data_IF_035253547030
#
_entry.id   IF_035253547030
#
_cell.length_a   1.000
_cell.length_b   1.000
_cell.length_c   1.000
_cell.angle_alpha   90.00
_cell.angle_beta   90.00
_cell.angle_gamma   90.00
#
_symmetry.space_group_name_H-M   'P 1'
#
loop_
_entity.id
_entity.type
_entity.pdbx_description
1 polymer ?
#
# COMPACT_ATOMS: atom_id res chain seq x y z
N UNK A 1 -7.52 22.87 -6.34
CA UNK A 1 -6.50 21.73 -5.59
C UNK A 1 -6.52 20.50 -6.11
N UNK A 2 -6.02 19.64 -5.91
CA UNK A 2 -5.92 17.86 -6.49
C UNK A 2 -5.74 17.37 -5.20
N UNK A 3 -6.69 16.06 -4.69
CA UNK A 3 -6.62 15.82 -3.83
C UNK A 3 -6.98 14.17 -4.12
N UNK A 4 -5.93 13.15 -2.99
CA UNK A 4 -6.57 11.84 -3.03
C UNK A 4 -8.00 11.23 -1.95
N UNK A 5 -8.83 10.76 -2.68
CA UNK A 5 -9.50 10.45 -2.32
C UNK A 5 -10.16 9.06 -1.84
N UNK A 6 -9.50 8.00 -2.65
CA UNK A 6 -9.63 6.93 -2.20
C UNK A 6 -7.99 6.20 -2.72
N UNK A 7 -7.80 5.08 -1.99
CA UNK A 7 -6.15 3.99 -2.44
C UNK A 7 -6.63 3.00 -2.60
N UNK A 8 -6.69 2.19 -3.34
CA UNK A 8 -6.66 0.46 -3.32
C UNK A 8 -5.83 -0.16 -3.04
N UNK A 9 -5.44 -1.34 -2.32
CA UNK A 9 -3.92 -1.79 -2.23
C UNK A 9 -4.47 -3.63 -2.23
N UNK A 10 -3.59 -4.05 -3.05
CA UNK A 10 -3.90 -6.13 -3.54
C UNK A 10 -2.37 -6.14 -3.65
N UNK A 11 -1.82 -7.58 -3.34
CA UNK A 11 -0.79 -7.89 -3.38
C UNK A 11 0.66 -7.05 -3.19
N UNK A 12 0.32 -6.17 -1.99
CA UNK A 12 1.76 -5.61 -1.59
C UNK A 12 1.75 -5.84 -0.25
N UNK A 13 3.16 -6.64 0.35
CA UNK A 13 3.58 -7.10 1.69
C UNK A 13 2.71 -8.22 2.01
N UNK A 14 1.50 -7.15 3.43
CA UNK A 14 0.84 -8.09 4.22
C UNK A 14 -0.68 -7.99 3.60
N UNK A 15 -0.55 -7.61 2.25
CA UNK A 15 -2.23 -7.28 1.89
C UNK A 15 -2.05 -8.33 0.75
N UNK A 16 -2.83 -9.47 0.65
CA UNK A 16 -2.81 -10.52 -0.27
C UNK A 16 -3.02 -10.31 -1.68
N UNK A 17 -3.01 -11.09 -2.32
CA UNK A 17 -2.96 -11.53 -3.82
C UNK A 17 -4.02 -11.86 -4.42
N UNK A 18 -5.46 -12.27 -3.64
CA UNK A 18 -6.65 -12.77 -4.08
C UNK A 18 -7.69 -11.34 -3.98
N UNK A 19 -8.48 -11.57 -5.13
CA UNK A 19 -9.47 -10.60 -5.29
C UNK A 19 -10.11 -9.97 -3.62
N UNK A 20 -10.44 -11.07 -3.11
CA UNK A 20 -10.57 -10.65 -1.65
C UNK A 20 -10.11 -10.16 -0.41
N UNK A 21 -9.11 -10.35 -0.60
CA UNK A 21 -8.08 -9.29 -0.16
C UNK A 21 -7.86 -7.66 -0.58
N UNK A 22 -8.37 -7.66 -1.53
CA UNK A 22 -7.92 -6.01 -1.78
C UNK A 22 -9.05 -5.12 -0.44
N UNK A 23 -8.07 -4.34 -0.40
CA UNK A 23 -8.85 -3.20 0.95
C UNK A 23 -8.28 -2.01 0.36
N UNK A 24 -9.68 -1.21 0.04
CA UNK A 24 -9.94 0.46 0.06
C UNK A 24 -9.57 1.44 0.58
N UNK A 25 -8.62 1.84 0.88
CA UNK A 25 -8.40 3.43 2.13
C UNK A 25 -9.46 4.71 1.49
N UNK A 26 -10.23 4.72 2.34
CA UNK A 26 -11.14 6.29 2.17
C UNK A 26 -9.99 7.19 2.96
N UNK A 27 -9.72 8.18 2.25
CA UNK A 27 -8.69 9.42 2.92
C UNK A 27 -10.05 10.59 3.49
N UNK A 28 -10.11 10.80 4.39
CA UNK A 28 -11.33 11.67 4.79
C UNK A 28 -10.66 13.23 5.68
N UNK A 29 -11.42 14.06 5.32
CA UNK A 29 -10.37 15.49 5.83
C UNK A 29 -11.25 16.23 7.21
N UNK A 30 -10.40 17.11 7.73
CA UNK A 30 -9.23 17.45 7.21
C UNK A 30 -8.54 17.01 7.81
N UNK A 31 -8.30 15.22 8.80
CA UNK A 31 -7.34 14.28 8.89
C UNK A 31 -8.13 12.70 8.61
N UNK A 32 -7.06 12.11 8.54
CA UNK A 32 -7.58 10.89 8.46
C UNK A 32 -6.27 10.20 9.51
N UNK A 33 -6.64 9.38 10.56
CA UNK A 33 -6.22 8.57 11.30
C UNK A 33 -5.93 6.84 10.92
N UNK A 34 -4.34 6.76 10.84
CA UNK A 34 -4.03 4.95 10.29
C UNK A 34 -4.00 4.34 12.33
N UNK A 35 -4.84 3.50 12.44
CA UNK A 35 -4.69 3.11 13.90
C UNK A 35 -5.30 1.42 13.58
N UNK A 36 -4.43 0.79 14.71
CA UNK A 36 -4.09 -0.68 14.49
C UNK A 36 -3.06 -1.14 14.98
N UNK A 37 -2.75 -2.30 15.28
CA UNK A 37 -2.01 -3.27 16.30
C UNK A 37 -0.56 -3.13 15.47
N UNK A 38 0.62 -3.62 15.95
CA UNK A 38 1.80 -3.96 15.25
C UNK A 38 1.66 -4.90 14.21
N UNK A 39 2.37 -4.45 13.20
CA UNK A 39 2.09 -5.46 12.26
C UNK A 39 0.60 -5.27 11.29
N UNK A 40 -0.33 -4.44 11.77
CA UNK A 40 -1.50 -4.41 10.83
C UNK A 40 -1.32 -3.36 9.61
N UNK A 41 0.16 -3.60 9.01
CA UNK A 41 -0.14 -2.39 7.43
C UNK A 41 0.18 -1.45 7.55
N UNK A 42 -0.18 -0.38 8.68
CA UNK A 42 -0.03 1.09 8.58
C UNK A 42 1.17 1.35 7.91
N UNK A 43 2.22 1.10 8.24
CA UNK A 43 3.41 1.54 7.42
C UNK A 43 3.13 1.80 6.04
N UNK A 44 2.97 0.38 5.40
CA UNK A 44 2.58 -0.10 4.21
C UNK A 44 1.39 0.96 3.35
N UNK A 45 0.54 1.08 4.03
CA UNK A 45 -0.45 2.38 3.80
C UNK A 45 0.43 3.54 3.11
N UNK A 46 1.46 3.89 3.73
CA UNK A 46 1.73 5.40 3.77
C UNK A 46 2.84 4.88 2.34
N UNK A 47 3.52 3.95 2.79
CA UNK A 47 4.59 3.49 1.43
C UNK A 47 3.93 3.30 0.21
N UNK A 48 2.42 2.84 0.37
CA UNK A 48 1.98 2.90 -0.99
C UNK A 48 1.70 4.06 -1.75
N UNK A 49 1.41 4.78 -0.60
CA UNK A 49 1.31 6.28 -1.16
C UNK A 49 2.27 7.24 -1.94
N UNK A 50 3.32 7.36 -1.58
CA UNK A 50 4.34 7.41 -1.67
C UNK A 50 4.62 6.75 -3.44
N UNK A 51 4.48 5.53 -3.11
CA UNK A 51 4.56 4.75 -4.51
C UNK A 51 3.97 5.11 -5.55
N UNK A 52 2.57 5.58 -5.25
CA UNK A 52 1.76 5.92 -6.35
C UNK A 52 1.99 7.20 -6.98
N UNK A 53 2.27 8.30 -6.22
CA UNK A 53 2.61 9.39 -6.14
C UNK A 53 4.27 9.63 -6.64
N UNK A 54 5.23 8.91 -6.45
CA UNK A 54 6.42 9.09 -7.07
C UNK A 54 6.93 8.13 -7.93
N UNK A 55 6.57 7.09 -7.94
CA UNK A 55 7.08 5.90 -8.81
C UNK A 55 7.96 5.13 -7.80
N UNK A 56 8.53 5.66 -6.50
CA UNK A 56 9.52 4.88 -5.54
C UNK A 56 9.16 4.00 -4.58
N UNK A 57 9.97 2.65 -4.77
CA UNK A 57 10.02 1.87 -3.85
C UNK A 57 10.72 1.69 -2.64
N UNK A 58 10.25 1.61 -1.40
CA UNK A 58 10.90 1.84 -0.24
C UNK A 58 11.77 1.29 0.62
N UNK A 59 12.49 2.00 0.72
CA UNK A 59 13.92 2.22 1.12
C UNK A 59 14.27 0.38 1.42
N UNK A 60 15.53 -0.07 0.89
CA UNK A 60 15.97 -1.35 1.27
C UNK A 60 14.49 -2.11 0.99
N UNK A 61 13.73 -2.00 -0.26
CA UNK A 61 13.22 -3.09 -1.39
C UNK A 61 13.91 -3.44 -2.49
N UNK A 62 14.17 -4.41 -2.84
CA UNK A 62 15.14 -4.71 -4.75
C UNK A 62 13.39 -4.96 -5.05
N UNK A 63 12.33 -4.39 -5.50
CA UNK A 63 11.48 -4.55 -6.22
C UNK A 63 10.57 -5.67 -5.48
N UNK A 64 11.19 -7.08 -5.24
CA UNK A 64 10.40 -8.40 -5.29
C UNK A 64 9.67 -8.37 -3.79
N UNK A 65 10.13 -7.74 -2.52
CA UNK A 65 10.30 -7.71 -1.62
C UNK A 65 8.60 -6.96 -1.45
N UNK A 66 8.46 -6.07 -1.64
CA UNK A 66 7.09 -4.96 -1.56
C UNK A 66 6.10 -5.18 -2.65
N UNK A 67 6.13 -5.55 -3.69
CA UNK A 67 4.98 -6.28 -4.66
C UNK A 67 4.99 -7.69 -4.64
N UNK A 68 3.80 -8.60 -4.69
CA UNK A 68 3.83 -9.74 -4.87
C UNK A 68 3.46 -9.98 -6.76
N UNK A 69 4.39 -9.79 -7.10
CA UNK A 69 4.87 -10.12 -8.66
C UNK A 69 4.80 -11.58 -8.98
N UNK A 70 3.69 -12.11 -9.63
CA UNK A 70 3.87 -13.83 -9.85
C UNK A 70 5.28 -14.01 -11.18
N UNK A 71 5.59 -12.57 -11.64
CA UNK A 71 6.44 -12.54 -12.43
C UNK A 71 7.92 -12.65 -12.43
N UNK A 72 8.13 -12.60 -11.02
CA UNK A 72 9.42 -12.21 -10.27
C UNK A 72 9.73 -13.20 -9.80
N UNK A 73 9.08 -14.51 -9.77
CA UNK A 73 9.33 -15.82 -8.72
C UNK A 73 9.93 -16.94 -10.17
N UNK A 74 10.84 -16.59 -10.71
CA UNK A 74 11.62 -17.41 -12.12
C UNK A 74 13.29 -16.44 -11.58
#
# INVERSE_FOLDING_TARGET
MSRIEKMSILGVRSFGIEDKDKQIITFFRPLTILVGPNGAGKTTIIECLKYICTGDFPPGTKGNTFVHDPKVMC
#
